data_IF_573160111357
#
_entry.id   IF_573160111357
#
_cell.length_a   1.000
_cell.length_b   1.000
_cell.length_c   1.000
_cell.angle_alpha   90.00
_cell.angle_beta   90.00
_cell.angle_gamma   90.00
#
_symmetry.space_group_name_H-M   'P 1'
#
loop_
_entity.id
_entity.type
_entity.pdbx_description
1 polymer ?
#
# COMPACT_ATOMS: atom_id res chain seq x y z
N UNK A 1 14.10 -4.33 12.79
CA UNK A 1 12.83 -3.67 13.45
C UNK A 1 11.63 -4.56 13.28
N UNK A 2 10.32 -4.17 13.85
CA UNK A 2 9.10 -5.04 14.18
C UNK A 2 8.13 -4.42 12.58
N UNK A 3 7.42 -4.56 11.73
CA UNK A 3 7.25 -3.82 10.53
C UNK A 3 5.45 -4.28 10.30
N UNK A 4 4.33 -3.17 10.02
CA UNK A 4 3.56 -3.43 9.42
C UNK A 4 3.62 -3.25 7.77
N UNK A 5 3.08 -4.45 7.01
CA UNK A 5 3.32 -3.52 5.50
C UNK A 5 1.82 -3.35 5.08
N UNK A 6 2.26 -2.14 4.31
CA UNK A 6 0.88 -1.67 3.61
C UNK A 6 1.18 -2.51 2.40
N UNK A 7 0.24 -2.96 2.04
CA UNK A 7 -0.35 -3.97 0.73
C UNK A 7 -1.82 -3.76 0.20
N UNK A 8 -1.49 -3.80 -1.37
CA UNK A 8 -2.43 -3.28 -2.28
C UNK A 8 -2.77 -4.58 -3.30
N UNK A 9 -2.30 -5.74 -2.71
CA UNK A 9 -1.95 -7.02 -3.58
C UNK A 9 -1.40 -7.04 -4.78
N UNK A 10 -0.88 -5.34 -5.25
CA UNK A 10 0.34 -5.47 -6.95
C UNK A 10 1.67 -5.88 -5.92
N UNK A 11 2.30 -6.42 -7.16
CA UNK A 11 4.12 -6.75 -7.41
C UNK A 11 4.33 -5.84 -6.52
N UNK A 12 4.69 -4.28 -6.33
CA UNK A 12 5.22 -3.38 -5.53
C UNK A 12 5.21 -3.53 -4.30
N UNK A 13 4.05 -3.65 -3.45
CA UNK A 13 3.88 -3.79 -2.09
C UNK A 13 4.65 -5.26 -1.82
N UNK A 14 4.46 -6.33 -2.63
CA UNK A 14 4.79 -7.77 -2.26
C UNK A 14 6.80 -7.53 -2.45
N UNK A 15 7.02 -7.07 -3.43
CA UNK A 15 8.37 -6.38 -3.68
C UNK A 15 9.46 -5.69 -2.72
N UNK A 16 8.37 -4.90 -2.00
CA UNK A 16 8.80 -4.06 -0.75
C UNK A 16 8.77 -4.75 0.54
N UNK A 17 8.34 -5.45 0.45
CA UNK A 17 8.07 -6.84 2.00
C UNK A 17 9.33 -7.65 2.10
N UNK A 18 9.58 -8.38 0.44
CA UNK A 18 10.99 -8.68 0.49
C UNK A 18 12.19 -7.84 0.76
N UNK A 19 12.17 -6.90 0.44
CA UNK A 19 13.20 -5.56 0.35
C UNK A 19 13.08 -5.42 1.80
N UNK A 20 12.24 -5.31 2.60
CA UNK A 20 11.84 -4.73 4.30
C UNK A 20 12.56 -6.08 4.97
N UNK A 21 12.48 -7.31 4.44
CA UNK A 21 13.17 -8.69 4.98
C UNK A 21 14.48 -8.99 4.34
N UNK A 22 15.17 -8.81 3.22
CA UNK A 22 16.21 -8.24 3.01
C UNK A 22 17.22 -7.48 3.93
N UNK A 23 16.83 -6.43 4.44
CA UNK A 23 16.98 -5.35 5.22
C UNK A 23 17.13 -5.51 6.78
N UNK A 24 16.79 -6.89 7.05
CA UNK A 24 16.60 -7.78 8.57
C UNK A 24 15.39 -6.81 9.37
N UNK A 25 14.50 -6.67 8.50
CA UNK A 25 12.95 -6.25 9.21
C UNK A 25 12.54 -7.15 9.23
N UNK A 26 11.68 -7.40 9.89
CA UNK A 26 10.43 -8.50 10.52
C UNK A 26 9.07 -7.90 10.25
N UNK A 27 8.63 -8.68 9.19
CA UNK A 27 7.04 -8.41 8.91
C UNK A 27 6.16 -9.41 9.92
N UNK A 28 5.43 -8.15 10.73
CA UNK A 28 4.44 -8.41 11.87
C UNK A 28 2.91 -8.45 11.64
N UNK A 29 2.69 -7.96 10.51
CA UNK A 29 1.05 -7.39 10.35
C UNK A 29 1.03 -7.03 8.82
N UNK A 30 -0.30 -6.89 8.42
CA UNK A 30 -0.29 -6.81 6.96
C UNK A 30 -1.66 -5.62 7.32
N UNK A 31 -1.56 -4.47 6.32
CA UNK A 31 -2.56 -3.78 6.72
C UNK A 31 -2.94 -2.71 5.49
N UNK A 32 -4.25 -3.21 5.09
CA UNK A 32 -4.73 -2.22 3.80
C UNK A 32 -5.90 -1.40 3.88
N UNK A 33 -6.02 -0.56 3.42
CA UNK A 33 -7.07 0.40 3.32
C UNK A 33 -8.08 -0.17 1.92
N UNK A 34 -9.35 -0.65 2.57
CA UNK A 34 -10.12 -0.80 1.16
C UNK A 34 -11.43 0.05 0.77
N UNK A 35 -12.18 0.29 -0.34
CA UNK A 35 -12.55 1.09 -0.65
C UNK A 35 -14.34 1.04 0.38
N UNK A 36 -14.77 1.68 0.66
CA UNK A 36 -16.14 1.16 0.87
C UNK A 36 -17.29 0.57 0.22
N UNK A 37 -18.64 -0.39 0.73
CA UNK A 37 -18.78 -1.38 -0.57
C UNK A 37 -20.06 -0.34 -1.01
N UNK A 38 -20.30 0.83 -0.70
CA UNK A 38 -20.77 1.94 -1.32
C UNK A 38 -20.67 2.03 -2.27
N UNK A 39 -19.58 2.07 -2.88
CA UNK A 39 -18.13 2.94 -3.98
C UNK A 39 -18.12 1.85 -4.71
N UNK A 40 -18.60 0.65 -4.81
CA UNK A 40 -18.19 -0.59 -5.62
C UNK A 40 -18.86 -0.16 -7.22
N UNK A 41 -19.56 1.21 -7.03
CA UNK A 41 -20.66 1.58 -8.67
C UNK A 41 -20.24 2.66 -9.00
N UNK A 42 -19.22 3.26 -8.57
CA UNK A 42 -18.56 4.61 -8.68
C UNK A 42 -17.20 4.32 -8.66
N UNK A 43 -16.56 5.14 -10.04
CA UNK A 43 -14.83 5.05 -9.78
C UNK A 43 -14.44 5.69 -8.41
N UNK A 44 -13.57 5.10 -7.55
CA UNK A 44 -13.51 5.90 -6.76
C UNK A 44 -12.11 6.63 -6.75
N UNK A 45 -12.59 8.06 -7.02
CA UNK A 45 -11.45 9.39 -6.93
C UNK A 45 -10.53 9.29 -5.89
N UNK A 46 -9.83 8.06 -5.38
CA UNK A 46 -8.73 7.99 -4.79
C UNK A 46 -7.51 8.23 -5.14
N UNK A 47 -6.57 8.78 -4.93
CA UNK A 47 -5.48 9.34 -5.69
C UNK A 47 -4.52 8.06 -4.87
N UNK A 48 -4.41 7.44 -3.59
CA UNK A 48 -3.89 6.72 -2.72
C UNK A 48 -4.27 5.63 -2.66
N UNK A 49 -5.52 4.47 -3.69
CA UNK A 49 -5.78 3.66 -3.01
C UNK A 49 -6.13 2.47 -4.26
N UNK A 50 -5.49 1.62 -4.49
CA UNK A 50 -6.20 0.69 -5.66
C UNK A 50 -7.64 -0.53 -4.98
N UNK A 51 -8.61 0.09 -6.28
CA UNK A 51 -9.79 -0.71 -5.88
C UNK A 51 -9.22 -2.65 -6.21
N UNK A 52 -8.44 -2.82 -7.25
CA UNK A 52 -8.28 -4.45 -7.36
C UNK A 52 -7.79 -5.30 -6.83
N UNK A 53 -8.28 -6.47 -7.04
CA UNK A 53 -7.26 -7.42 -6.01
C UNK A 53 -7.65 -7.47 -4.44
N UNK A 54 -8.57 -6.23 -3.91
CA UNK A 54 -8.74 -7.07 -2.43
C UNK A 54 -9.20 -8.30 -1.58
N UNK A 55 -9.69 -9.23 -2.67
CA UNK A 55 -9.84 -10.26 -2.61
C UNK A 55 -8.71 -11.36 -2.53
N UNK A 56 -7.37 -11.00 -3.17
CA UNK A 56 -6.37 -11.42 -3.17
C UNK A 56 -5.53 -11.03 -1.53
N UNK A 57 -6.09 -10.65 -0.92
CA UNK A 57 -5.20 -10.16 0.03
C UNK A 57 -5.35 -10.94 1.54
N UNK A 58 -6.61 -11.37 1.57
CA UNK A 58 -6.95 -12.18 2.45
C UNK A 58 -5.53 -13.85 2.38
N UNK A 59 -5.45 -14.31 1.03
CA UNK A 59 -4.22 -15.42 0.75
C UNK A 59 -3.51 -14.82 0.90
N UNK A 60 -2.86 -13.47 1.32
CA UNK A 60 -1.80 -13.04 1.32
C UNK A 60 -1.51 -13.31 2.90
N UNK A 61 -2.43 -12.38 3.48
CA UNK A 61 -2.28 -12.78 5.24
C UNK A 61 -2.56 -14.54 5.28
N UNK A 62 -3.08 -15.38 4.90
CA UNK A 62 -2.79 -17.17 4.97
C UNK A 62 -1.88 -17.48 4.64
N UNK A 63 -1.12 -16.72 3.80
CA UNK A 63 0.10 -17.45 3.37
C UNK A 63 1.01 -17.34 4.25
N UNK A 64 1.27 -16.24 4.49
CA UNK A 64 2.00 -15.42 5.29
C UNK A 64 2.47 -15.97 6.88
N UNK A 65 1.02 -16.36 6.90
CA UNK A 65 0.19 -17.04 8.97
C UNK A 65 0.77 -15.35 9.34
N UNK A 66 -0.05 -14.05 8.86
CA UNK A 66 0.05 -12.80 9.85
C UNK A 66 -1.10 -12.24 9.78
N UNK A 67 -1.30 -11.53 10.83
CA UNK A 67 -2.73 -10.85 11.15
C UNK A 67 -2.84 -9.77 10.08
N UNK A 68 -4.35 -9.40 9.88
CA UNK A 68 -4.40 -8.44 8.42
C UNK A 68 -5.24 -7.68 9.02
N UNK A 69 -5.08 -6.41 9.36
CA UNK A 69 -6.30 -5.10 9.51
C UNK A 69 -6.39 -4.32 8.14
N UNK A 70 -7.87 -4.21 7.86
CA UNK A 70 -8.44 -3.89 7.03
C UNK A 70 -9.06 -2.66 7.34
N UNK A 71 -9.45 -1.60 6.99
CA UNK A 71 -9.93 -0.26 7.32
C UNK A 71 -11.01 -0.02 5.66
N UNK A 72 -11.75 0.42 6.03
CA UNK A 72 -12.71 1.19 4.83
C UNK A 72 -12.22 2.61 4.68
N UNK A 73 -12.00 2.70 3.24
CA UNK A 73 -11.65 4.08 3.10
C UNK A 73 -13.05 5.06 3.20
N UNK A 74 -13.00 6.04 4.44
CA UNK A 74 -14.71 7.11 4.35
C UNK A 74 -14.52 8.53 3.99
N UNK A 75 -13.13 8.48 4.19
CA UNK A 75 -12.45 9.99 3.66
C UNK A 75 -12.38 10.31 2.18
N UNK A 76 -12.38 11.84 2.05
CA UNK A 76 -12.11 12.05 0.35
C UNK A 76 -10.50 12.55 0.21
N UNK A 77 -9.46 12.63 -0.85
CA UNK A 77 -8.92 13.52 -1.25
C UNK A 77 -8.93 15.06 -1.02
N UNK A 78 -9.24 15.22 0.13
CA UNK A 78 -9.80 17.07 0.48
C UNK A 78 -8.28 17.89 0.69
N UNK A 79 -7.66 17.66 0.98
CA UNK A 79 -6.24 18.37 0.73
C UNK A 79 -5.40 17.74 0.23
N UNK A 80 -5.18 18.34 -1.28
CA UNK A 80 -4.08 18.00 -2.02
C UNK A 80 -2.61 18.51 -2.01
N UNK A 81 -2.61 19.47 -0.79
CA UNK A 81 -1.22 20.26 -0.92
C UNK A 81 -0.37 19.08 -0.49
N UNK A 82 0.70 19.56 -0.93
CA UNK A 82 2.31 19.09 -1.21
C UNK A 82 3.13 18.93 0.52
N UNK A 83 2.46 19.73 1.34
CA UNK A 83 2.74 20.05 3.11
C UNK A 83 1.46 19.55 3.38
N UNK A 84 0.73 17.98 3.69
CA UNK A 84 -0.01 17.77 4.01
C UNK A 84 -0.21 18.10 5.68
N UNK A 85 -1.89 18.65 6.06
CA UNK A 85 -2.13 18.70 7.15
C UNK A 85 -3.30 17.85 7.79
N UNK A 86 -3.18 17.51 8.74
CA UNK A 86 -4.64 16.37 9.54
C UNK A 86 -5.92 17.57 9.29
N UNK A 87 -6.59 16.80 7.68
CA UNK A 87 -7.53 17.35 7.60
C UNK A 87 -8.87 16.58 7.75
N UNK A 88 -9.75 17.12 8.38
CA UNK A 88 -11.51 16.04 8.72
C UNK A 88 -12.13 15.81 7.32
N UNK A 89 -12.17 14.59 7.57
CA UNK A 89 -12.76 14.04 6.02
C UNK A 89 -12.25 13.59 4.96
N UNK A 90 -10.49 13.75 5.01
CA UNK A 90 -9.70 13.44 4.35
C UNK A 90 -9.37 11.89 4.59
N UNK A 91 -8.85 11.03 3.37
CA UNK A 91 -8.84 9.63 3.60
C UNK A 91 -7.32 9.53 4.00
N UNK A 92 -6.62 10.44 4.25
CA UNK A 92 -5.55 10.43 4.72
C UNK A 92 -5.38 9.80 6.25
N UNK A 93 -6.90 10.46 6.90
CA UNK A 93 -6.97 10.44 8.18
C UNK A 93 -7.34 8.72 8.62
N UNK A 94 -7.58 8.47 7.53
CA UNK A 94 -8.64 6.63 7.59
C UNK A 94 -7.24 5.81 7.84
N UNK A 95 -6.35 6.03 6.81
CA UNK A 95 -4.29 5.49 6.91
C UNK A 95 -4.05 5.83 8.54
N UNK A 96 -4.50 6.87 8.98
CA UNK A 96 -3.95 7.12 9.98
C UNK A 96 -4.80 6.45 11.64
N UNK A 97 -5.91 6.82 11.60
CA UNK A 97 -7.01 5.18 12.47
C UNK A 97 -6.36 3.52 12.30
N UNK A 98 -6.51 3.37 10.75
CA UNK A 98 -5.94 2.00 10.42
C UNK A 98 -4.43 1.93 11.15
N UNK A 99 -3.59 2.62 10.71
CA UNK A 99 -2.04 2.21 11.52
C UNK A 99 -1.69 2.65 12.89
N UNK A 100 -2.64 3.09 13.41
CA UNK A 100 -2.87 3.59 14.56
C UNK A 100 -3.37 2.28 15.73
N UNK A 101 -4.65 1.62 14.60
CA UNK A 101 -5.21 0.18 15.36
C UNK A 101 -4.14 -0.93 15.46
N UNK A 102 -3.49 -0.42 13.92
CA UNK A 102 -2.13 -1.94 13.89
C UNK A 102 -1.53 -1.59 15.07
N UNK A 103 -1.14 -0.53 15.86
CA UNK A 103 -0.19 -0.30 16.42
C UNK A 103 -0.30 -0.56 18.01
N UNK A 104 -1.71 -0.10 17.83
CA UNK A 104 -2.16 -0.61 19.54
C UNK A 104 -2.31 -1.94 19.37
N UNK A 105 -2.50 -2.36 18.61
CA UNK A 105 -3.05 -4.15 18.41
C UNK A 105 -1.44 -5.21 18.37
N UNK A 106 -0.52 -4.74 17.80
CA UNK A 106 0.89 -5.57 17.25
C UNK A 106 1.91 -4.29 17.88
N UNK A 107 2.79 -4.68 18.59
CA UNK A 107 4.33 -4.14 18.27
C UNK A 107 5.17 -3.59 17.16
N UNK A 108 4.92 -2.61 16.60
CA UNK A 108 5.34 -2.00 15.49
C UNK A 108 6.17 -0.75 15.63
N UNK A 109 7.02 -0.42 14.49
CA UNK A 109 8.32 0.02 14.94
C UNK A 109 8.18 1.32 13.09
N UNK A 110 7.80 0.15 12.58
CA UNK A 110 7.38 0.78 10.92
C UNK A 110 6.32 0.19 10.09
N UNK A 111 6.35 1.19 9.08
CA UNK A 111 5.58 1.20 7.87
C UNK A 111 5.96 0.57 6.71
N UNK A 112 6.16 -0.93 5.73
CA UNK A 112 6.63 -1.12 4.73
C UNK A 112 5.53 -0.20 3.98
N UNK A 113 6.45 -0.06 2.95
CA UNK A 113 5.61 1.42 1.31
C UNK A 113 5.97 0.63 -0.03
N UNK A 114 4.96 0.31 -0.72
CA UNK A 114 5.27 0.09 -1.96
C UNK A 114 5.30 1.28 -3.00
N UNK A 115 5.34 2.29 -2.56
CA UNK A 115 5.16 3.57 -3.39
C UNK A 115 6.74 3.71 -4.19
N UNK A 116 6.76 3.90 -5.70
CA UNK A 116 7.85 4.22 -6.24
C UNK A 116 8.19 5.81 -6.72
N UNK A 117 6.78 6.10 -7.46
CA UNK A 117 7.10 7.50 -7.77
C UNK A 117 6.05 8.72 -7.46
N UNK A 118 5.20 8.58 -6.96
CA UNK A 118 4.04 8.97 -6.40
C UNK A 118 4.78 9.88 -5.05
N UNK A 119 5.09 10.88 -5.20
CA UNK A 119 5.35 11.77 -4.42
C UNK A 119 4.20 12.12 -3.30
N UNK A 120 2.99 12.39 -3.98
CA UNK A 120 1.64 12.27 -3.22
C UNK A 120 1.95 11.10 -2.20
N UNK A 121 1.96 10.06 -2.61
CA UNK A 121 1.35 8.92 -1.89
C UNK A 121 2.53 9.15 -0.38
N UNK A 122 3.75 9.38 -1.10
CA UNK A 122 5.00 9.00 0.06
C UNK A 122 4.65 9.81 1.08
N UNK A 123 4.73 11.38 0.90
CA UNK A 123 4.15 12.65 1.61
C UNK A 123 3.13 12.47 2.99
N UNK A 124 2.12 11.67 2.37
CA UNK A 124 1.14 11.18 2.91
C UNK A 124 0.89 10.13 4.33
N UNK A 125 2.03 9.33 3.75
CA UNK A 125 2.64 8.26 4.44
C UNK A 125 3.34 8.76 5.84
N UNK A 126 4.39 9.25 5.33
CA UNK A 126 5.60 10.37 6.31
C UNK A 126 4.56 10.82 6.89
N UNK A 127 3.81 11.58 6.77
CA UNK A 127 3.20 12.31 7.68
C UNK A 127 2.07 11.21 8.64
N UNK A 128 1.58 10.22 8.43
CA UNK A 128 1.02 9.45 9.56
C UNK A 128 2.32 8.41 10.17
N UNK A 129 2.93 8.64 9.74
CA UNK A 129 4.11 7.37 9.82
C UNK A 129 4.84 8.66 11.50
N UNK A 130 5.28 9.75 11.25
CA UNK A 130 5.68 10.59 12.12
C UNK A 130 4.75 11.02 13.35
N UNK A 131 3.53 11.26 13.05
CA UNK A 131 3.05 11.41 13.78
C UNK A 131 2.25 10.31 14.99
N UNK A 132 2.70 9.46 14.39
CA UNK A 132 2.77 8.18 15.00
C UNK A 132 3.63 7.57 15.64
N UNK A 133 5.27 7.89 15.60
CA UNK A 133 6.35 7.58 16.03
C UNK A 133 6.77 6.60 15.29
N UNK A 134 6.15 6.30 13.71
CA UNK A 134 6.70 5.22 13.07
C UNK A 134 7.88 5.10 11.94
N UNK A 135 8.92 4.44 11.96
CA UNK A 135 9.59 4.96 10.52
C UNK A 135 9.33 4.12 9.26
N UNK A 136 8.96 5.09 8.31
CA UNK A 136 8.62 4.70 7.01
C UNK A 136 9.73 4.03 6.09
N UNK A 137 9.30 2.83 5.33
CA UNK A 137 10.18 2.43 5.05
C UNK A 137 10.09 2.08 3.40
N UNK A 138 10.54 2.87 2.29
CA UNK A 138 9.92 3.13 1.44
C UNK A 138 11.35 2.86 0.49
N UNK A 139 11.50 1.54 0.12
CA UNK A 139 12.72 1.19 -0.60
C UNK A 139 12.95 1.12 -2.04
N UNK A 140 11.62 1.19 -2.91
CA UNK A 140 11.20 1.37 -3.69
C UNK A 140 11.38 2.79 -4.67
N UNK A 141 11.19 3.95 -3.38
CA UNK A 141 10.82 5.25 -3.83
C UNK A 141 12.13 5.79 -4.67
N UNK A 142 11.85 6.31 -5.62
CA UNK A 142 12.64 7.12 -6.76
C UNK A 142 13.66 6.08 -7.52
N UNK A 143 13.48 4.85 -7.19
CA UNK A 143 14.25 3.66 -7.81
C UNK A 143 13.92 3.63 -9.70
N UNK A 144 14.92 3.17 -10.24
CA UNK A 144 14.36 2.92 -11.92
C UNK A 144 13.75 2.00 -12.15
N UNK A 145 12.73 2.49 -12.85
CA UNK A 145 11.47 1.31 -13.13
C UNK A 145 12.21 0.14 -13.54
N UNK A 146 13.29 0.29 -14.56
CA UNK A 146 13.33 -1.08 -15.46
C UNK A 146 14.55 -1.97 -14.57
N UNK A 147 14.88 -1.24 -13.94
CA UNK A 147 15.61 -2.31 -12.51
C UNK A 147 14.81 -2.62 -11.95
N UNK A 148 13.86 -2.32 -11.27
CA UNK A 148 13.16 -2.58 -9.69
C UNK A 148 12.30 -4.09 -10.80
N UNK A 149 11.61 -3.69 -12.35
CA UNK A 149 10.79 -4.74 -12.78
C UNK A 149 11.96 -5.96 -12.98
N UNK A 150 13.10 -5.86 -12.96
CA UNK A 150 14.21 -6.75 -13.37
C UNK A 150 14.53 -7.78 -12.28
N UNK A 151 14.35 -6.69 -10.76
CA UNK A 151 14.55 -7.34 -9.81
C UNK A 151 13.83 -7.84 -9.23
N UNK A 152 12.56 -7.85 -9.46
CA UNK A 152 11.06 -8.29 -9.25
C UNK A 152 10.96 -10.11 -9.92
N UNK A 153 11.56 -10.06 -11.25
CA UNK A 153 11.70 -11.15 -11.56
C UNK A 153 13.09 -11.99 -11.17
N UNK A 154 13.90 -11.27 -10.73
CA UNK A 154 15.01 -12.04 -10.64
C UNK A 154 14.80 -12.66 -9.36
N UNK A 155 13.68 -12.17 -8.59
CA UNK A 155 13.21 -12.47 -7.30
C UNK A 155 12.29 -13.33 -7.42
N UNK A 156 11.67 -13.82 -8.05
CA UNK A 156 10.97 -15.27 -8.61
C UNK A 156 9.17 -14.31 -8.40
N UNK A 157 8.90 -13.21 -8.25
CA UNK A 157 7.71 -12.30 -8.47
C UNK A 157 6.74 -13.02 -9.04
N UNK A 158 5.86 -13.54 -9.12
CA UNK A 158 4.93 -14.12 -10.46
C UNK A 158 3.81 -12.85 -10.19
N UNK A 159 4.16 -11.66 -11.12
CA UNK A 159 2.93 -10.81 -11.56
C UNK A 159 1.97 -11.12 -12.23
N UNK A 160 1.02 -11.10 -12.29
CA UNK A 160 -0.40 -11.17 -12.81
C UNK A 160 -1.08 -9.61 -13.40
N UNK A 161 -1.15 -9.54 -14.89
CA UNK A 161 -1.83 -8.00 -15.11
C UNK A 161 -3.15 -8.54 -15.05
N UNK A 162 -4.19 -7.70 -14.11
CA UNK A 162 -5.67 -7.52 -13.29
C UNK A 162 -6.23 -6.68 -13.83
N UNK A 163 -5.85 -5.27 -14.30
CA UNK A 163 -6.30 -4.12 -15.08
C UNK A 163 -5.03 -3.08 -15.34
N UNK A 164 -5.67 -2.52 -16.62
CA UNK A 164 -4.89 -1.80 -17.44
C UNK A 164 -5.46 -0.02 -17.38
N UNK A 165 -4.96 0.40 -17.53
CA UNK A 165 -5.63 2.45 -17.49
C UNK A 165 -4.62 2.68 -18.37
N UNK A 166 -4.41 2.52 -19.49
CA UNK A 166 -3.41 3.35 -20.48
C UNK A 166 -3.64 3.28 -21.73
N UNK A 167 -3.80 4.29 -22.68
CA UNK A 167 -4.20 4.09 -23.87
C UNK A 167 -2.23 3.62 -24.65
N UNK A 168 -3.52 2.61 -25.37
CA UNK A 168 -2.20 1.75 -26.60
C UNK A 168 -2.15 0.35 -25.61
N UNK A 169 -2.76 0.03 -24.46
CA UNK A 169 -2.08 -1.06 -24.06
C UNK A 169 -4.50 -1.75 -23.78
N UNK A 170 -4.99 -2.53 -24.49
CA UNK A 170 -5.81 -3.43 -24.62
C UNK A 170 -5.54 -4.78 -24.46
N UNK A 171 -6.82 -5.49 -23.73
CA UNK A 171 -6.29 -7.00 -23.29
C UNK A 171 -7.06 -7.17 -24.67
N UNK A 172 -6.17 -7.44 -25.71
CA UNK A 172 -7.00 -8.41 -27.06
C UNK A 172 -6.63 -9.65 -26.58
N UNK A 173 -7.90 -9.94 -25.76
CA UNK A 173 -8.86 -11.76 -25.37
C UNK A 173 -9.00 -12.60 -26.65
N UNK A 174 -7.41 -13.19 -27.28
CA UNK A 174 -7.87 -14.04 -28.44
C UNK A 174 -7.32 -15.38 -27.26
N UNK A 175 -8.26 -16.00 -26.23
CA UNK A 175 -8.34 -17.34 -26.46
C UNK A 175 -9.48 -18.01 -27.23
#
# INVERSE_FOLDING_TARGET
MKVVALISGGKDSCYNMMQCVAHGHEIVALANLKPNEDFYLDEMDSYMYQSVGHNALDYYASAMDLPMFQQSIEGKPVNQDFDYQPTEGDEVEDLYKLLKRVKDSVDIQGVSVGAIFSDYQRLRVENVCERLGLQMLAYLWHRDQDELLQEMINSKIHAIIIKVAALGIAFYSNF
#
